data_IF_249637927383
#
_entry.id   IF_249637927383
#
_cell.length_a   1.000
_cell.length_b   1.000
_cell.length_c   1.000
_cell.angle_alpha   90.00
_cell.angle_beta   90.00
_cell.angle_gamma   90.00
#
_symmetry.space_group_name_H-M   'P 1'
#
loop_
_entity.id
_entity.type
_entity.pdbx_description
1 polymer ?
#
# COMPACT_ATOMS: atom_id res chain seq x y z
N UNK A 1 -16.05 -10.69 1.19
CA UNK A 1 -16.67 -11.13 -0.06
C UNK A 1 -16.87 -12.57 -0.49
N UNK A 2 -16.27 -13.72 -0.37
CA UNK A 2 -16.67 -15.13 -0.19
C UNK A 2 -17.11 -15.41 0.62
N UNK A 3 -16.99 -15.15 1.88
CA UNK A 3 -18.01 -15.35 3.23
C UNK A 3 -18.69 -14.56 4.04
N UNK A 4 -20.29 -14.12 3.31
CA UNK A 4 -21.19 -12.94 3.64
C UNK A 4 -21.02 -13.49 5.42
N UNK A 5 -20.95 -14.37 5.71
CA UNK A 5 -21.34 -14.34 7.35
C UNK A 5 -20.11 -13.81 8.29
N UNK A 6 -19.34 -13.53 7.55
CA UNK A 6 -18.35 -12.64 8.30
C UNK A 6 -18.47 -11.01 8.14
N UNK A 7 -19.37 -10.72 7.43
CA UNK A 7 -19.60 -9.36 7.46
C UNK A 7 -20.08 -8.65 8.58
N UNK A 8 -19.63 -7.43 9.19
CA UNK A 8 -19.37 -6.70 10.21
C UNK A 8 -19.14 -7.55 11.47
N UNK A 9 -17.93 -8.92 11.48
CA UNK A 9 -17.38 -9.55 11.86
C UNK A 9 -16.19 -9.47 12.61
N UNK A 10 -15.44 -8.91 13.64
CA UNK A 10 -14.00 -8.88 14.08
C UNK A 10 -13.31 -10.43 13.31
N UNK A 11 -12.36 -10.05 12.43
CA UNK A 11 -11.42 -10.40 11.50
C UNK A 11 -9.91 -10.31 11.47
N UNK A 12 -9.28 -11.44 11.07
CA UNK A 12 -7.77 -10.94 11.22
C UNK A 12 -7.63 -12.31 9.85
N UNK A 13 -6.49 -11.87 9.84
CA UNK A 13 -6.04 -12.67 8.81
C UNK A 13 -4.28 -12.59 8.99
N UNK A 14 -4.05 -13.99 8.68
CA UNK A 14 -1.94 -14.07 9.24
C UNK A 14 -1.17 -14.03 8.23
N UNK A 15 0.16 -13.95 7.82
CA UNK A 15 0.96 -14.21 7.49
C UNK A 15 1.55 -15.81 6.92
N UNK A 16 2.19 -15.74 5.70
CA UNK A 16 2.26 -17.26 5.50
C UNK A 16 2.14 -18.50 6.42
N UNK A 17 2.90 -18.05 7.30
CA UNK A 17 3.11 -19.29 8.58
C UNK A 17 2.45 -19.20 9.25
N UNK A 18 1.09 -18.24 9.70
CA UNK A 18 0.47 -18.25 10.58
C UNK A 18 0.52 -17.35 11.74
N UNK A 19 1.92 -16.74 11.94
CA UNK A 19 2.89 -16.05 13.22
C UNK A 19 1.80 -14.58 13.70
N UNK A 20 1.83 -14.29 12.50
CA UNK A 20 1.98 -12.37 12.61
C UNK A 20 0.35 -12.22 12.26
N UNK A 21 -0.49 -10.85 12.42
CA UNK A 21 -1.42 -10.72 11.42
C UNK A 21 -0.95 -9.68 10.85
N UNK A 22 -1.83 -9.96 9.99
CA UNK A 22 -0.88 -9.11 8.19
C UNK A 22 -2.36 -8.33 7.68
N UNK A 23 -3.89 -8.68 8.07
CA UNK A 23 -4.69 -7.67 7.75
C UNK A 23 -5.77 -7.90 8.72
N UNK A 24 -6.71 -6.57 8.91
CA UNK A 24 -7.90 -6.66 9.72
C UNK A 24 -8.92 -6.06 9.41
N UNK A 25 -10.11 -6.72 9.65
CA UNK A 25 -11.48 -5.92 9.56
C UNK A 25 -11.35 -4.52 10.31
N UNK A 26 -12.65 -3.78 10.26
CA UNK A 26 -12.63 -2.63 10.43
C UNK A 26 -13.21 -2.90 11.76
N UNK A 27 -14.02 -3.78 12.46
CA UNK A 27 -14.32 -4.57 13.81
C UNK A 27 -13.19 -4.93 14.59
N UNK A 28 -12.23 -5.63 13.94
CA UNK A 28 -10.84 -5.82 14.88
C UNK A 28 -9.88 -4.69 15.41
N UNK A 29 -9.80 -3.73 14.49
CA UNK A 29 -9.51 -2.38 14.43
C UNK A 29 -10.13 -1.68 15.72
N UNK A 30 -11.39 -1.62 15.96
CA UNK A 30 -11.93 -1.36 17.22
C UNK A 30 -11.37 -1.69 18.41
N UNK A 31 -10.86 -3.46 17.97
CA UNK A 31 -10.71 -3.80 19.27
C UNK A 31 -9.23 -3.42 19.63
N UNK A 32 -8.29 -2.55 19.04
CA UNK A 32 -7.05 -2.43 18.61
C UNK A 32 -6.06 -2.97 18.57
N UNK A 33 -6.04 -4.42 17.96
CA UNK A 33 -5.40 -5.56 17.74
C UNK A 33 -4.78 -4.91 16.63
N UNK A 34 -3.01 -4.72 17.38
CA UNK A 34 -2.09 -4.06 16.45
C UNK A 34 -2.20 -4.86 14.97
N UNK A 35 -1.58 -4.35 13.73
CA UNK A 35 -0.79 -4.69 12.14
C UNK A 35 0.48 -5.38 12.49
N UNK A 36 0.71 -6.29 12.67
CA UNK A 36 1.87 -7.48 12.78
C UNK A 36 2.38 -7.82 13.47
N UNK A 37 0.94 -7.81 14.72
CA UNK A 37 1.09 -7.99 16.34
C UNK A 37 1.15 -9.76 15.99
N UNK A 38 2.15 -10.83 16.42
CA UNK A 38 2.33 -11.89 16.62
C UNK A 38 0.97 -12.75 17.25
N UNK A 39 0.53 -13.51 16.94
CA UNK A 39 -1.25 -13.55 16.89
C UNK A 39 -1.30 -14.20 18.87
N UNK A 40 0.26 -15.02 18.99
CA UNK A 40 0.11 -15.14 20.34
C UNK A 40 0.08 -14.32 21.92
N UNK A 41 0.29 -12.97 20.79
CA UNK A 41 0.52 -12.04 21.99
C UNK A 41 -0.94 -10.95 21.75
N UNK A 42 -2.16 -11.94 21.23
CA UNK A 42 -3.58 -11.42 21.61
C UNK A 42 -4.38 -12.27 21.43
N UNK A 43 -4.15 -13.31 21.64
CA UNK A 43 -4.80 -14.64 21.77
C UNK A 43 -6.08 -14.22 22.99
N UNK A 44 -6.07 -13.55 23.84
CA UNK A 44 -6.68 -13.32 24.68
C UNK A 44 -7.50 -12.25 24.69
N UNK A 45 -7.53 -11.36 23.27
CA UNK A 45 -7.86 -10.38 22.72
C UNK A 45 -9.26 -11.37 21.83
N UNK A 46 -8.90 -12.34 21.07
CA UNK A 46 -9.35 -13.74 20.22
C UNK A 46 -10.30 -13.96 20.65
N UNK A 47 -9.98 -14.53 21.96
CA UNK A 47 -11.29 -15.59 22.45
C UNK A 47 -12.06 -14.77 23.00
N UNK A 48 -11.65 -13.57 24.20
CA UNK A 48 -12.89 -12.91 24.54
C UNK A 48 -14.17 -12.34 23.24
N UNK A 49 -13.17 -11.83 22.68
CA UNK A 49 -14.15 -11.13 21.45
C UNK A 49 -14.61 -11.79 20.08
N UNK A 50 -14.37 -13.29 20.54
CA UNK A 50 -14.70 -14.25 19.55
C UNK A 50 -14.08 -13.66 18.28
N UNK A 51 -13.13 -13.30 17.76
CA UNK A 51 -12.52 -12.70 16.45
C UNK A 51 -12.14 -13.86 15.64
N UNK A 52 -12.62 -13.78 14.22
CA UNK A 52 -12.11 -14.61 13.45
C UNK A 52 -10.97 -14.87 12.58
N UNK A 53 -10.39 -15.89 12.66
CA UNK A 53 -9.02 -16.11 12.33
C UNK A 53 -8.50 -16.97 11.56
N UNK A 54 -8.24 -16.04 10.20
CA UNK A 54 -8.02 -16.88 8.89
C UNK A 54 -6.73 -16.95 8.35
N UNK A 55 -6.08 -18.13 7.79
CA UNK A 55 -4.91 -18.17 6.99
C UNK A 55 -4.83 -16.98 5.42
N UNK A 56 -3.77 -16.98 5.52
CA UNK A 56 -3.90 -15.99 4.00
C UNK A 56 -3.80 -16.89 3.32
N UNK A 57 -3.94 -16.39 2.19
CA UNK A 57 -4.56 -17.02 0.62
C UNK A 57 -4.15 -16.23 -0.16
N UNK A 58 -2.95 -16.15 -0.74
CA UNK A 58 -2.01 -15.81 -1.75
C UNK A 58 -2.29 -15.80 -2.79
N UNK A 59 -2.37 -17.13 -3.67
CA UNK A 59 -3.89 -17.66 -5.23
C UNK A 59 -4.77 -16.44 -5.08
N UNK A 60 -5.36 -16.68 -4.52
CA UNK A 60 -7.32 -15.85 -4.56
C UNK A 60 -6.36 -14.18 -4.50
N UNK A 61 -5.64 -14.22 -3.70
CA UNK A 61 -4.95 -12.73 -3.67
C UNK A 61 -4.21 -12.08 -5.00
N UNK A 62 -3.54 -12.86 -5.36
CA UNK A 62 -2.83 -13.27 -6.74
C UNK A 62 -3.75 -12.82 -8.12
N UNK A 63 -4.94 -13.29 -7.79
CA UNK A 63 -6.02 -13.45 -9.17
C UNK A 63 -6.76 -12.57 -8.77
N UNK A 64 -7.34 -11.96 -7.29
CA UNK A 64 -7.87 -10.93 -7.35
C UNK A 64 -7.28 -9.51 -7.53
N UNK A 65 -5.82 -9.44 -7.32
CA UNK A 65 -4.94 -8.31 -7.73
C UNK A 65 -4.85 -8.12 -9.74
N UNK A 66 -4.91 -8.97 -10.36
CA UNK A 66 -4.71 -9.37 -11.53
C UNK A 66 -6.33 -9.05 -12.32
N UNK A 67 -7.42 -9.37 -11.72
CA UNK A 67 -8.49 -8.65 -11.88
C UNK A 67 -8.96 -7.42 -11.66
N UNK A 68 -7.90 -6.60 -10.53
CA UNK A 68 -8.29 -5.22 -10.54
C UNK A 68 -7.47 -4.55 -10.86
N UNK A 69 -6.04 -5.20 -11.29
CA UNK A 69 -5.49 -4.62 -12.18
C UNK A 69 -5.46 -4.51 -13.84
N UNK A 70 -6.15 -5.56 -14.24
CA UNK A 70 -6.91 -5.21 -15.34
C UNK A 70 -8.13 -4.46 -15.76
N UNK A 71 -9.08 -4.29 -14.22
CA UNK A 71 -10.06 -3.24 -14.91
C UNK A 71 -9.76 -2.05 -14.49
N UNK A 72 -8.19 -1.59 -13.95
CA UNK A 72 -7.98 -0.22 -13.95
C UNK A 72 -7.06 0.19 -15.27
N UNK A 73 -6.70 -1.19 -16.18
CA UNK A 73 -5.66 -0.55 -17.64
C UNK A 73 -6.76 -0.54 -18.16
N UNK A 74 -7.83 -0.90 -18.36
CA UNK A 74 -9.04 -0.72 -19.33
C UNK A 74 -9.64 0.77 -19.27
N UNK A 75 -8.84 1.37 -18.99
CA UNK A 75 -9.57 2.98 -18.12
C UNK A 75 -8.19 4.12 -19.22
N UNK A 76 -7.30 3.43 -19.28
CA UNK A 76 -5.97 4.23 -19.99
C UNK A 76 -5.20 3.78 -20.97
N UNK A 77 -5.33 4.06 -21.58
CA UNK A 77 -3.61 3.76 -22.49
C UNK A 77 -2.64 3.21 -21.85
N UNK A 78 -1.93 1.79 -22.02
CA UNK A 78 -1.27 1.00 -21.04
C UNK A 78 0.16 2.18 -20.53
N UNK A 79 0.57 2.41 -21.17
CA UNK A 79 1.96 3.78 -21.22
C UNK A 79 1.22 4.60 -20.06
N UNK A 80 0.41 5.32 -20.14
CA UNK A 80 -0.48 5.72 -19.11
C UNK A 80 -0.76 4.95 -17.57
N UNK A 81 -0.68 3.44 -17.31
CA UNK A 81 -0.45 2.87 -16.05
C UNK A 81 0.38 1.98 -15.52
N UNK A 82 0.55 2.25 -14.55
CA UNK A 82 1.60 1.82 -13.50
C UNK A 82 0.86 0.66 -12.49
N UNK A 83 1.48 -0.65 -12.19
CA UNK A 83 1.38 -1.51 -10.97
C UNK A 83 2.50 -1.04 -10.39
N UNK A 84 1.61 -0.11 -9.16
CA UNK A 84 2.65 -0.32 -7.99
C UNK A 84 2.86 -1.52 -6.97
N UNK A 85 1.58 -1.97 -6.39
CA UNK A 85 1.50 -3.29 -5.82
C UNK A 85 0.85 -4.39 -5.93
N UNK A 86 0.27 -5.55 -5.50
CA UNK A 86 -0.81 -6.08 -5.51
C UNK A 86 -2.25 -5.50 -5.32
N UNK A 87 -2.20 -4.36 -4.69
CA UNK A 87 -3.43 -3.58 -4.49
C UNK A 87 -3.54 -1.93 -4.59
N UNK A 88 -2.42 -1.85 -5.36
CA UNK A 88 -2.65 -0.21 -5.84
C UNK A 88 -1.62 -0.14 -7.25
N UNK A 89 -2.51 1.12 -8.18
CA UNK A 89 -2.06 1.08 -9.32
C UNK A 89 -1.81 2.84 -9.51
N UNK A 90 -1.23 3.42 -10.29
CA UNK A 90 -0.84 4.57 -10.61
C UNK A 90 -1.39 4.98 -11.98
N UNK A 91 -2.02 5.80 -12.22
CA UNK A 91 -2.83 6.00 -13.75
C UNK A 91 -2.36 7.70 -14.39
N UNK A 92 -2.07 7.71 -15.17
CA UNK A 92 -1.41 9.49 -15.39
C UNK A 92 -2.25 9.81 -16.11
N UNK A 93 -2.98 10.94 -15.77
CA UNK A 93 -4.40 11.08 -16.42
C UNK A 93 -4.08 12.86 -17.44
N UNK A 94 -2.58 13.18 -17.23
CA UNK A 94 -2.69 14.41 -17.68
C UNK A 94 -2.98 14.91 -18.94
N UNK A 95 -2.86 14.25 -19.89
CA UNK A 95 -3.25 13.63 -21.35
C UNK A 95 -4.76 13.86 -21.76
N UNK A 96 -5.55 13.25 -20.69
CA UNK A 96 -6.95 13.33 -20.62
C UNK A 96 -7.75 14.58 -19.94
N UNK A 97 -7.20 15.47 -19.36
CA UNK A 97 -7.45 16.30 -18.24
C UNK A 97 -8.45 17.58 -18.94
N UNK A 98 -8.15 17.32 -20.32
CA UNK A 98 -9.01 18.39 -21.43
C UNK A 98 -10.32 18.34 -21.49
N UNK A 99 -10.48 16.64 -21.57
CA UNK A 99 -12.12 16.19 -21.72
C UNK A 99 -12.38 15.54 -21.10
N UNK A 100 -11.91 15.09 -19.92
CA UNK A 100 -12.14 14.49 -18.66
C UNK A 100 -12.29 15.14 -17.40
N UNK A 101 -13.21 15.06 -16.79
CA UNK A 101 -13.09 15.24 -15.11
C UNK A 101 -12.34 14.46 -14.39
N UNK A 102 -10.99 14.30 -13.83
CA UNK A 102 -10.32 13.49 -12.54
C UNK A 102 -10.80 12.63 -11.38
N UNK A 103 -11.91 13.50 -11.50
CA UNK A 103 -12.73 13.39 -10.46
C UNK A 103 -14.30 12.49 -10.37
N UNK A 104 -14.43 12.48 -11.74
CA UNK A 104 -15.51 11.40 -12.05
C UNK A 104 -14.99 10.13 -12.86
N UNK A 105 -13.72 10.50 -13.00
CA UNK A 105 -13.04 8.85 -13.57
C UNK A 105 -12.85 8.38 -12.69
N UNK A 106 -12.27 9.39 -11.36
CA UNK A 106 -12.66 8.34 -9.81
C UNK A 106 -13.69 7.59 -9.36
N UNK A 107 -14.76 8.68 -9.61
CA UNK A 107 -16.00 7.78 -9.47
C UNK A 107 -15.99 6.46 -10.07
N UNK A 108 -16.20 6.63 -11.51
CA UNK A 108 -15.73 5.41 -12.46
C UNK A 108 -15.32 4.56 -12.20
N UNK A 109 -13.95 4.39 -11.80
CA UNK A 109 -13.12 3.37 -11.18
C UNK A 109 -13.74 2.44 -10.13
N UNK A 110 -14.15 3.56 -8.78
CA UNK A 110 -14.70 2.88 -7.88
C UNK A 110 -16.13 1.95 -8.24
N UNK A 111 -16.37 2.76 -9.44
CA UNK A 111 -17.46 2.15 -9.44
C UNK A 111 -18.01 0.82 -9.95
N UNK A 112 -17.04 0.58 -11.22
CA UNK A 112 -16.73 -0.60 -11.80
C UNK A 112 -16.12 -1.80 -11.49
N UNK A 113 -14.87 -1.30 -10.16
CA UNK A 113 -14.12 -2.38 -9.57
C UNK A 113 -15.38 -2.92 -8.26
N UNK A 114 -15.90 -1.90 -7.99
CA UNK A 114 -16.83 -2.99 -6.63
C UNK A 114 -18.30 -3.47 -7.72
N UNK A 115 -18.47 -2.98 -8.76
CA UNK A 115 -19.18 -3.45 -9.71
C UNK A 115 -19.00 -4.95 -10.32
N UNK A 116 -17.51 -5.08 -10.51
CA UNK A 116 -17.38 -6.27 -10.91
C UNK A 116 -16.31 -7.12 -10.24
N UNK A 117 -15.76 -6.71 -9.02
CA UNK A 117 -14.59 -7.74 -8.33
C UNK A 117 -15.43 -7.62 -6.79
N UNK A 118 -16.58 -6.65 -6.64
CA UNK A 118 -16.75 -6.62 -5.39
C UNK A 118 -15.87 -5.85 -4.30
N UNK A 119 -14.77 -5.27 -4.41
CA UNK A 119 -13.71 -4.65 -4.03
C UNK A 119 -14.11 -3.27 -3.45
N UNK A 120 -13.80 -2.57 -2.31
CA UNK A 120 -14.10 -1.28 -2.09
C UNK A 120 -12.76 -0.40 -2.32
N UNK A 121 -12.59 0.13 -3.40
CA UNK A 121 -11.41 1.39 -3.42
C UNK A 121 -11.35 2.49 -3.13
N UNK A 122 -9.87 3.34 -2.77
CA UNK A 122 -9.65 4.93 -2.52
C UNK A 122 -9.38 5.36 -3.94
N UNK A 123 -9.52 6.33 -4.29
CA UNK A 123 -8.77 7.13 -4.91
C UNK A 123 -8.42 8.68 -4.81
N UNK A 124 -7.15 9.17 -4.84
CA UNK A 124 -6.40 10.14 -4.64
C UNK A 124 -6.01 10.55 -5.97
N UNK A 125 -6.27 11.64 -6.22
CA UNK A 125 -5.57 12.44 -7.50
C UNK A 125 -5.14 13.69 -7.36
N UNK A 126 -3.63 13.78 -7.49
CA UNK A 126 -2.48 14.51 -7.11
C UNK A 126 -1.94 15.26 -8.34
N UNK A 127 -0.96 15.98 -8.38
CA UNK A 127 -0.36 16.38 -9.17
C UNK A 127 1.12 15.51 -9.34
N UNK A 128 1.83 15.57 -8.46
CA UNK A 128 2.59 14.13 -8.43
C UNK A 128 2.28 12.45 -8.10
N UNK A 129 3.50 12.03 -7.82
CA UNK A 129 2.98 10.42 -7.48
C UNK A 129 2.45 10.33 -6.19
N UNK A 130 3.71 11.00 -5.35
CA UNK A 130 3.22 11.80 -3.72
C UNK A 130 2.10 12.09 -3.91
N UNK A 131 1.82 13.19 -3.89
CA UNK A 131 0.32 13.64 -3.92
C UNK A 131 -0.93 13.29 -4.10
N UNK A 132 -0.39 12.44 -5.16
CA UNK A 132 -2.06 11.12 -5.62
C UNK A 132 -1.45 10.07 -4.57
N UNK A 133 -0.68 9.69 -3.66
CA UNK A 133 -0.92 8.94 -2.32
C UNK A 133 -1.26 9.47 -1.35
N UNK A 134 -0.83 10.84 -1.03
CA UNK A 134 -1.41 11.75 0.07
C UNK A 134 -3.00 11.87 0.30
N UNK A 135 -2.99 12.16 -1.33
CA UNK A 135 -4.91 11.91 -1.32
C UNK A 135 -5.84 11.16 -1.41
N UNK A 136 -4.57 9.94 -1.72
CA UNK A 136 -5.37 8.23 -1.61
C UNK A 136 -5.50 8.02 -0.24
N UNK A 137 -4.47 8.60 0.78
CA UNK A 137 -4.44 8.15 2.47
C UNK A 137 -5.41 9.38 3.07
N UNK A 138 -5.52 10.30 2.75
CA UNK A 138 -6.73 11.47 2.95
C UNK A 138 -7.88 10.72 2.61
N UNK A 139 -8.40 10.60 1.47
CA UNK A 139 -9.67 9.17 1.11
C UNK A 139 -10.12 8.35 2.06
N UNK A 140 -9.35 7.63 2.36
CA UNK A 140 -9.30 6.37 3.23
C UNK A 140 -9.62 6.80 4.96
N UNK A 141 -9.21 7.96 4.70
CA UNK A 141 -8.99 8.27 6.18
C UNK A 141 -10.18 9.27 6.75
N UNK A 142 -10.75 9.72 5.91
CA UNK A 142 -12.07 10.82 5.98
C UNK A 142 -13.38 10.33 5.57
N UNK A 143 -13.97 9.62 5.97
CA UNK A 143 -14.98 9.18 5.87
C UNK A 143 -16.00 10.15 4.72
N UNK A 144 -16.16 11.43 5.06
CA UNK A 144 -17.12 12.62 3.95
C UNK A 144 -16.42 12.71 2.75
N UNK A 145 -14.89 12.24 2.55
CA UNK A 145 -14.80 12.39 0.80
C UNK A 145 -15.14 11.34 0.27
N UNK A 146 -15.45 10.45 0.88
CA UNK A 146 -16.40 8.85 0.33
C UNK A 146 -15.47 8.25 -0.75
N UNK A 147 -14.15 8.04 -0.10
CA UNK A 147 -13.55 7.46 -0.83
C UNK A 147 -12.55 8.02 -1.81
N UNK A 148 -12.52 9.57 -2.32
CA UNK A 148 -12.00 10.01 -2.96
C UNK A 148 -11.44 11.57 -2.22
N UNK A 149 -10.30 11.75 -2.88
CA UNK A 149 -9.82 13.21 -2.60
C UNK A 149 -8.85 13.55 -3.96
N UNK A 150 -9.67 14.77 -4.34
CA UNK A 150 -8.64 15.12 -5.38
C UNK A 150 -8.03 16.48 -5.46
N UNK A 151 -6.59 16.91 -4.74
CA UNK A 151 -5.88 17.93 -4.08
C UNK A 151 -5.32 18.75 -5.17
N UNK A 152 -5.41 18.44 -6.49
CA UNK A 152 -5.40 19.43 -7.65
C UNK A 152 -6.88 20.21 -7.36
N UNK A 153 -8.01 19.89 -7.39
CA UNK A 153 -9.40 21.10 -7.66
C UNK A 153 -9.37 21.28 -6.04
N UNK A 154 -8.48 20.88 -4.64
CA UNK A 154 -8.85 21.51 -3.84
C UNK A 154 -8.06 23.27 -3.77
N UNK A 155 -9.07 23.80 -2.77
CA UNK A 155 -8.32 25.34 -2.77
C UNK A 155 -6.94 24.88 -1.88
N UNK A 156 -5.84 25.93 -1.85
CA UNK A 156 -4.60 25.98 -1.10
C UNK A 156 -4.31 25.24 0.38
N UNK A 157 -5.42 26.67 1.40
CA UNK A 157 -5.63 26.36 2.74
C UNK A 157 -6.35 25.04 2.83
N UNK A 158 -7.33 24.47 2.27
CA UNK A 158 -7.92 22.92 2.62
C UNK A 158 -6.53 22.18 2.38
N UNK A 159 -5.80 22.01 1.54
CA UNK A 159 -4.57 21.12 1.52
C UNK A 159 -3.61 21.34 2.36
N UNK A 160 -3.54 22.51 2.54
CA UNK A 160 -2.57 23.18 3.96
C UNK A 160 -3.39 22.58 5.14
N UNK A 161 -4.28 22.44 5.28
CA UNK A 161 -5.45 21.91 6.62
C UNK A 161 -4.91 20.68 6.71
N UNK A 162 -5.40 20.12 5.87
CA UNK A 162 -4.78 18.39 5.87
C UNK A 162 -3.70 18.02 6.01
N UNK A 163 -2.60 18.64 5.67
CA UNK A 163 -1.34 18.62 5.46
C UNK A 163 -0.76 19.03 7.20
N UNK A 164 -1.38 20.24 7.89
CA UNK A 164 -0.85 19.91 9.00
C UNK A 164 -1.50 19.30 10.01
N UNK A 165 -2.75 18.29 9.82
CA UNK A 165 -3.24 17.44 10.16
C UNK A 165 -2.61 15.97 10.20
N UNK A 166 -1.73 15.48 9.38
CA UNK A 166 -1.18 14.71 8.90
C UNK A 166 0.09 14.25 9.53
N UNK A 167 0.34 13.08 10.65
CA UNK A 167 1.97 12.81 10.82
C UNK A 167 2.92 12.90 9.63
N UNK A 168 4.09 13.35 10.05
CA UNK A 168 5.16 13.01 9.10
C UNK A 168 5.46 11.70 8.72
N UNK A 169 5.16 10.68 9.40
CA UNK A 169 5.09 9.29 9.30
C UNK A 169 4.32 8.54 8.24
N UNK A 170 3.11 9.35 7.55
CA UNK A 170 2.36 9.16 6.52
C UNK A 170 2.62 9.61 5.52
N UNK A 171 3.99 9.87 5.12
CA UNK A 171 4.27 10.23 3.54
C UNK A 171 5.05 9.12 3.04
N UNK A 172 4.22 8.84 2.32
CA UNK A 172 4.99 8.06 0.76
C UNK A 172 6.40 7.88 1.22
N UNK A 173 7.14 6.95 1.53
CA UNK A 173 8.70 7.14 1.55
C UNK A 173 9.37 7.65 2.77
N UNK A 174 8.64 8.10 3.70
CA UNK A 174 9.16 8.47 4.66
C UNK A 174 8.42 6.75 6.17
N UNK A 175 9.75 6.13 5.98
CA UNK A 175 9.83 5.14 7.23
C UNK A 175 10.26 5.38 8.98
N UNK A 176 9.53 4.67 9.54
CA UNK A 176 9.85 5.00 11.32
C UNK A 176 11.63 5.64 11.61
N UNK A 177 12.38 5.77 10.58
CA UNK A 177 13.96 5.61 10.89
C UNK A 177 13.88 7.47 11.09
N UNK A 178 13.89 7.52 9.43
CA UNK A 178 13.36 8.54 9.10
C UNK A 178 12.13 9.91 9.61
N UNK A 179 10.92 9.08 9.94
CA UNK A 179 9.95 9.97 11.05
C UNK A 179 10.53 10.51 12.54
N UNK A 180 11.46 9.32 12.90
CA UNK A 180 11.92 10.06 14.14
C UNK A 180 13.09 10.97 14.31
N UNK A 181 13.76 11.13 13.10
CA UNK A 181 14.43 12.01 12.87
C UNK A 181 13.97 13.22 12.60
N UNK A 182 13.12 13.25 11.81
CA UNK A 182 12.53 14.37 11.22
C UNK A 182 11.56 15.21 12.91
N UNK A 183 11.11 14.13 13.48
CA UNK A 183 10.40 14.58 14.88
C UNK A 183 11.38 15.15 15.89
N UNK A 184 12.77 14.12 15.77
CA UNK A 184 13.74 15.01 16.76
C UNK A 184 13.92 16.42 16.70
N UNK A 185 13.93 17.15 15.00
CA UNK A 185 14.42 17.89 14.52
C UNK A 185 12.96 19.41 14.48
N UNK A 186 11.85 18.83 14.93
CA UNK A 186 10.89 19.94 15.20
C UNK A 186 9.60 19.53 13.89
N UNK A 187 10.12 19.18 12.65
CA UNK A 187 9.29 18.28 12.18
C UNK A 187 8.44 17.26 11.93
N UNK A 188 7.13 17.90 12.32
CA UNK A 188 6.03 16.54 13.00
C UNK A 188 4.80 16.34 12.19
N UNK A 189 4.62 17.22 11.19
CA UNK A 189 3.64 17.22 10.08
C UNK A 189 4.18 17.38 8.88
N UNK A 190 3.17 16.68 7.85
CA UNK A 190 3.19 16.68 6.38
C UNK A 190 3.72 17.83 5.67
N UNK A 191 2.81 19.11 6.42
CA UNK A 191 3.08 20.56 6.04
C UNK A 191 4.06 21.11 6.31
N UNK A 192 4.71 20.88 7.68
CA UNK A 192 5.93 20.96 7.91
C UNK A 192 7.85 20.74 7.53
N UNK A 193 7.32 19.37 6.81
CA UNK A 193 8.65 18.44 5.90
C UNK A 193 8.04 19.70 4.29
N UNK A 194 6.88 20.01 4.00
CA UNK A 194 6.74 19.90 2.77
C UNK A 194 7.13 21.88 2.72
N UNK A 195 7.15 22.28 3.67
CA UNK A 195 7.86 23.89 3.86
C UNK A 195 8.82 24.17 4.31
N UNK A 196 9.65 22.65 4.40
CA UNK A 196 11.56 23.12 4.75
C UNK A 196 11.85 23.03 3.81
N UNK A 197 13.41 23.71 3.83
CA UNK A 197 14.43 23.56 2.54
C UNK A 197 14.51 22.34 1.88
N UNK A 198 14.21 21.99 0.57
CA UNK A 198 14.81 20.99 0.41
C UNK A 198 15.99 20.70 0.07
N UNK A 199 16.75 21.57 -0.28
CA UNK A 199 18.38 21.15 -0.45
C UNK A 199 19.09 20.76 0.86
N UNK A 200 18.75 21.60 2.11
CA UNK A 200 19.08 21.35 3.58
C UNK A 200 19.02 20.07 4.19
N UNK A 201 17.42 19.45 3.27
CA UNK A 201 17.14 18.07 3.65
C UNK A 201 17.82 16.88 3.09
N UNK A 202 18.28 17.06 1.64
CA UNK A 202 19.01 16.28 0.32
C UNK A 202 20.43 16.05 1.57
N UNK A 203 20.87 17.75 2.31
CA UNK A 203 21.94 16.87 3.04
C UNK A 203 22.13 16.26 4.32
N UNK A 204 20.78 16.66 5.17
CA UNK A 204 20.95 15.73 6.24
C UNK A 204 20.48 14.19 5.72
N UNK A 205 19.55 13.92 4.90
CA UNK A 205 19.24 12.73 4.59
C UNK A 205 19.72 12.35 3.64
N UNK A 206 19.18 12.61 2.52
CA UNK A 206 19.32 11.93 0.64
C UNK A 206 18.28 12.80 -0.35
N UNK A 207 18.73 12.49 -1.53
CA UNK A 207 17.64 13.21 -2.62
C UNK A 207 16.46 12.90 -2.73
N UNK A 208 16.16 11.60 -2.03
CA UNK A 208 14.93 11.41 -2.22
C UNK A 208 14.43 12.08 -1.39
N UNK A 209 14.23 12.17 -0.03
CA UNK A 209 14.29 13.36 0.56
C UNK A 209 13.70 14.63 0.32
N UNK A 210 14.70 15.21 -0.55
CA UNK A 210 14.73 16.46 -1.49
C UNK A 210 13.55 16.43 -2.63
N UNK A 211 13.26 15.24 -3.34
CA UNK A 211 12.51 15.07 -4.16
C UNK A 211 11.02 15.13 -3.77
N UNK A 212 10.99 14.19 -2.18
CA UNK A 212 9.64 13.98 -2.05
C UNK A 212 9.13 15.60 -1.38
N UNK A 213 9.94 16.30 -0.67
CA UNK A 213 9.29 17.67 -0.87
C UNK A 213 8.67 18.29 -2.07
N UNK A 214 9.64 18.67 -3.28
CA UNK A 214 9.48 18.67 -4.13
C UNK A 214 8.01 18.46 -4.92
N UNK A 215 7.80 17.04 -4.83
CA UNK A 215 6.88 15.98 -4.85
C UNK A 215 5.45 16.72 -4.06
N UNK A 216 5.60 17.25 -3.10
CA UNK A 216 4.24 17.53 -1.87
C UNK A 216 4.22 19.40 -2.63
N UNK A 217 4.94 19.48 -3.54
CA UNK A 217 4.73 21.58 -3.52
C UNK A 217 4.18 20.80 -5.06
N UNK A 218 3.74 19.75 -5.79
CA UNK A 218 3.78 19.54 -6.71
C UNK A 218 4.31 19.74 -8.24
N UNK A 219 5.64 19.58 -7.64
CA UNK A 219 7.32 19.15 -9.05
C UNK A 219 7.26 17.70 -8.66
N UNK A 220 6.84 17.40 -10.02
CA UNK A 220 7.44 15.82 -10.27
C UNK A 220 8.44 15.74 -10.83
N UNK A 221 9.21 14.78 -9.40
CA UNK A 221 10.48 14.34 -9.89
C UNK A 221 11.18 12.47 -9.26
N UNK A 222 9.81 11.92 -9.46
CA UNK A 222 10.15 10.34 -9.49
C UNK A 222 9.37 10.29 -10.69
N UNK A 223 9.88 9.23 -11.45
CA UNK A 223 9.46 8.30 -12.67
C UNK A 223 8.21 7.65 -12.38
N UNK A 224 7.58 8.07 -13.41
CA UNK A 224 6.29 7.06 -13.63
C UNK A 224 6.64 5.94 -14.82
N UNK A 225 6.49 4.82 -13.94
CA UNK A 225 7.31 3.58 -14.32
C UNK A 225 6.00 2.81 -15.21
N UNK A 226 5.61 2.72 -16.26
CA UNK A 226 4.56 1.96 -16.82
C UNK A 226 4.90 0.66 -17.55
N UNK A 227 5.82 0.23 -17.34
CA UNK A 227 6.86 -1.11 -17.54
C UNK A 227 6.89 -1.66 -16.17
N UNK A 228 7.07 -2.77 -16.04
CA UNK A 228 7.52 -3.36 -14.67
C UNK A 228 9.05 -3.35 -14.55
N UNK A 229 9.91 -3.15 -13.85
CA UNK A 229 11.51 -3.66 -13.97
C UNK A 229 11.47 -5.50 -13.96
N UNK A 230 12.42 -5.89 -14.38
CA UNK A 230 13.08 -7.40 -14.10
C UNK A 230 13.04 -7.40 -12.58
N UNK A 231 12.62 -8.32 -12.22
CA UNK A 231 13.06 -8.95 -10.69
C UNK A 231 14.77 -9.10 -11.12
N UNK A 232 15.28 -8.52 -9.65
CA UNK A 232 16.35 -8.74 -9.31
C UNK A 232 16.96 -9.83 -8.91
N UNK A 233 16.08 -10.19 -8.19
CA UNK A 233 15.87 -11.73 -7.38
C UNK A 233 14.62 -12.37 -6.89
N UNK A 234 14.57 -13.80 -6.74
CA UNK A 234 13.98 -14.67 -6.46
C UNK A 234 14.13 -15.32 -4.88
N UNK A 235 13.14 -15.30 -4.15
CA UNK A 235 13.69 -15.33 -3.02
C UNK A 235 12.06 -16.64 -2.53
N UNK A 236 12.70 -17.85 -1.61
CA UNK A 236 11.74 -18.73 -1.59
C UNK A 236 12.29 -19.16 0.14
N UNK A 237 11.39 -18.54 0.84
CA UNK A 237 11.80 -18.70 2.25
C UNK A 237 10.17 -19.22 3.29
N UNK A 238 10.83 -19.85 4.44
CA UNK A 238 9.69 -20.38 5.12
C UNK A 238 10.27 -20.55 6.58
N UNK A 239 10.05 -19.86 7.65
CA UNK A 239 10.31 -20.12 8.92
C UNK A 239 9.45 -21.50 9.64
N UNK A 240 9.96 -22.08 10.25
CA UNK A 240 10.38 -23.26 10.93
C UNK A 240 9.23 -23.11 12.24
N UNK A 241 8.09 -24.13 12.24
CA UNK A 241 7.05 -23.57 13.58
C UNK A 241 8.26 -23.76 15.42
N UNK A 242 9.08 -24.65 14.75
CA UNK A 242 10.24 -24.70 16.19
C UNK A 242 11.73 -24.63 15.59
N UNK A 243 12.48 -24.75 16.61
CA UNK A 243 13.75 -25.05 16.57
C UNK A 243 14.30 -26.13 15.71
N UNK A 244 15.18 -26.21 14.75
CA UNK A 244 15.56 -27.22 14.00
C UNK A 244 16.92 -27.41 13.90
N UNK A 245 17.42 -28.76 14.69
CA UNK A 245 19.00 -29.06 15.05
C UNK A 245 19.50 -29.79 14.22
N UNK A 246 18.18 -30.70 13.38
CA UNK A 246 18.68 -32.11 12.78
C UNK A 246 19.35 -31.37 11.07
N UNK A 247 20.68 -32.01 10.74
CA UNK A 247 20.71 -31.50 9.24
C UNK A 247 20.03 -31.80 8.55
N UNK A 248 19.34 -33.10 8.55
CA UNK A 248 19.24 -33.81 7.20
C UNK A 248 17.41 -32.99 6.72
N UNK A 249 16.72 -32.67 7.89
CA UNK A 249 15.58 -31.58 7.57
C UNK A 249 15.87 -30.07 7.10
N UNK A 250 17.02 -29.94 7.81
CA UNK A 250 17.43 -28.54 6.72
C UNK A 250 17.88 -28.47 5.48
N UNK A 251 18.65 -29.85 5.07
CA UNK A 251 18.83 -30.00 4.14
C UNK A 251 17.79 -30.32 2.72
N UNK A 252 16.60 -31.01 3.33
CA UNK A 252 15.31 -31.14 3.15
C UNK A 252 14.71 -29.65 2.51
N UNK A 253 14.71 -29.21 3.52
CA UNK A 253 14.26 -28.15 3.35
C UNK A 253 14.75 -26.56 2.55
N UNK A 254 16.11 -26.39 1.98
CA UNK A 254 16.89 -26.27 1.32
C UNK A 254 16.62 -26.74 -0.01
N UNK A 255 16.89 -28.28 -0.32
CA UNK A 255 16.25 -28.34 -1.38
C UNK A 255 15.22 -28.10 -1.95
N UNK A 256 14.12 -28.43 -1.23
CA UNK A 256 12.85 -27.89 -1.61
C UNK A 256 12.65 -26.26 -2.13
N UNK A 257 13.14 -25.30 -0.70
CA UNK A 257 13.05 -23.89 -1.26
C UNK A 257 14.04 -23.64 -2.38
N UNK A 258 15.12 -24.30 -2.52
CA UNK A 258 15.88 -24.36 -3.91
C UNK A 258 15.10 -24.63 -5.25
N UNK A 259 14.20 -25.73 -5.28
CA UNK A 259 13.91 -25.80 -6.42
C UNK A 259 12.11 -25.09 -6.42
N UNK A 260 11.67 -24.56 -5.23
CA UNK A 260 10.91 -23.41 -5.96
C UNK A 260 11.20 -22.13 -6.55
N UNK A 261 12.23 -21.76 -6.03
CA UNK A 261 12.90 -20.68 -6.17
C UNK A 261 13.36 -20.90 -8.11
N UNK A 262 14.00 -22.20 -8.46
CA UNK A 262 14.38 -22.46 -9.48
C UNK A 262 13.16 -22.67 -11.01
N UNK A 263 12.15 -23.34 -10.11
CA UNK A 263 10.35 -23.29 -10.68
C UNK A 263 9.75 -21.60 -11.16
N UNK A 264 10.29 -20.68 -10.27
CA UNK A 264 9.71 -19.66 -10.21
C UNK A 264 10.37 -18.86 -11.66
N UNK A 265 12.04 -19.21 -11.37
CA UNK A 265 13.10 -18.46 -12.28
C UNK A 265 12.56 -19.19 -13.91
N UNK A 266 12.38 -19.97 -13.92
CA UNK A 266 12.06 -20.64 -15.29
C UNK A 266 10.48 -20.09 -15.83
N UNK A 267 9.44 -20.42 -15.10
CA UNK A 267 8.37 -19.47 -15.18
C UNK A 267 8.48 -18.24 -15.40
N UNK A 268 8.92 -17.29 -15.01
CA UNK A 268 9.04 -15.99 -15.24
C UNK A 268 10.19 -15.53 -17.10
N UNK A 269 10.82 -16.74 -17.26
CA UNK A 269 11.87 -16.70 -18.46
C UNK A 269 13.15 -15.34 -17.93
N UNK A 270 13.49 -15.85 -16.44
CA UNK A 270 14.68 -15.61 -16.26
C UNK A 270 16.30 -16.12 -16.43
N UNK A 271 16.09 -16.71 -17.22
CA UNK A 271 17.27 -17.94 -17.31
C UNK A 271 17.78 -17.45 -18.78
#
# INVERSE_FOLDING_TARGET
FWNPKLKGKPCVVLSSNDGTIIARSAEAKLLKIPMGAPLFKVQDIINKHNVHVLSSNFALYGEMSRRFHGILSGFVDPSCYSIYSIDEGFIEFTQFTKNFDATEMAREIRHQVYKLIGLTTCVGVGRTLTESKMANNLAKKNPELNGICNLVTMSLVDVESYYQSMPVDEIWGVGRKYAKKLNDMGILTVLDLATSNPNRMRELFNVNMQSTILELLGQSCFEFESSPKAKQQIVSSKSFGQKITELSILQEAVSKYTHNAFNRLVDEHQL
#
